data_IF_963996367053
#
_entry.id   IF_963996367053
#
_cell.length_a   1.000
_cell.length_b   1.000
_cell.length_c   1.000
_cell.angle_alpha   90.00
_cell.angle_beta   90.00
_cell.angle_gamma   90.00
#
_symmetry.space_group_name_H-M   'P 1'
#
loop_
_entity.id
_entity.type
_entity.pdbx_description
1 polymer ?
#
# COMPACT_ATOMS: atom_id res chain seq x y z
N UNK A 1 48.49 4.07 -12.42
CA UNK A 1 47.82 3.39 -12.55
C UNK A 1 46.49 3.41 -12.05
N UNK A 2 45.81 4.35 -11.48
CA UNK A 2 44.97 4.55 -10.70
C UNK A 2 43.47 5.49 -10.87
N UNK A 3 43.08 5.34 -12.16
CA UNK A 3 41.99 6.02 -12.57
C UNK A 3 40.24 5.09 -12.45
N UNK A 4 41.09 3.60 -12.37
CA UNK A 4 39.89 2.35 -12.84
C UNK A 4 38.68 2.61 -11.33
N UNK A 5 39.33 2.00 -10.45
CA UNK A 5 38.58 2.34 -8.91
C UNK A 5 37.48 2.89 -8.62
N UNK A 6 38.04 4.18 -8.81
CA UNK A 6 37.14 5.81 -8.84
C UNK A 6 36.11 6.07 -9.54
N UNK A 7 36.52 5.53 -11.11
CA UNK A 7 34.99 5.55 -11.83
C UNK A 7 34.24 4.36 -11.06
N UNK A 8 34.77 3.25 -11.47
CA UNK A 8 33.82 1.88 -10.95
C UNK A 8 32.83 2.41 -9.57
N UNK A 9 33.49 3.35 -8.75
CA UNK A 9 32.56 3.43 -6.94
C UNK A 9 31.44 4.52 -7.78
N UNK A 10 32.01 5.88 -8.71
CA UNK A 10 31.56 6.99 -9.14
C UNK A 10 29.54 6.51 -10.12
N UNK A 11 30.40 5.55 -10.64
CA UNK A 11 29.17 4.88 -10.95
C UNK A 11 28.12 3.52 -10.77
N UNK A 12 29.11 3.09 -9.61
CA UNK A 12 28.41 2.83 -8.59
C UNK A 12 27.05 3.50 -7.79
N UNK A 13 27.62 4.91 -7.20
CA UNK A 13 26.70 5.79 -6.44
C UNK A 13 25.80 5.94 -7.81
N UNK A 14 26.11 6.69 -9.05
CA UNK A 14 25.27 6.90 -9.54
C UNK A 14 23.99 6.05 -10.19
N UNK A 15 24.23 4.65 -10.08
CA UNK A 15 23.12 3.62 -9.88
C UNK A 15 22.48 3.45 -8.76
N UNK A 16 23.00 3.81 -7.85
CA UNK A 16 22.09 3.74 -6.57
C UNK A 16 21.23 4.93 -6.37
N UNK A 17 22.02 5.97 -6.96
CA UNK A 17 20.96 7.43 -7.23
C UNK A 17 19.94 6.89 -8.32
N UNK A 18 20.15 6.60 -9.18
CA UNK A 18 19.08 6.62 -10.42
C UNK A 18 18.10 5.34 -9.76
N UNK A 19 18.58 4.06 -9.16
CA UNK A 19 17.59 3.07 -8.21
C UNK A 19 16.61 3.87 -7.52
N UNK A 20 17.11 5.04 -6.44
CA UNK A 20 16.11 5.52 -5.66
C UNK A 20 15.37 6.11 -6.06
N UNK A 21 15.98 7.09 -7.45
CA UNK A 21 15.06 8.14 -8.02
C UNK A 21 13.66 7.30 -8.54
N UNK A 22 14.12 6.48 -9.05
CA UNK A 22 13.32 5.35 -9.68
C UNK A 22 12.43 4.74 -8.55
N UNK A 23 12.39 4.52 -7.64
CA UNK A 23 12.00 3.97 -6.07
C UNK A 23 10.90 5.18 -6.11
N UNK A 24 11.40 6.46 -5.41
CA UNK A 24 10.41 7.80 -5.57
C UNK A 24 9.87 7.96 -6.11
N UNK A 25 9.86 8.05 -7.93
CA UNK A 25 9.09 7.96 -8.51
C UNK A 25 7.79 6.87 -8.86
N UNK A 26 8.44 5.15 -8.26
CA UNK A 26 6.87 4.65 -8.25
C UNK A 26 6.04 5.14 -6.81
N UNK A 27 6.46 5.62 -6.03
CA UNK A 27 5.84 6.71 -5.26
C UNK A 27 4.80 7.93 -5.97
N UNK A 28 3.79 7.31 -7.17
CA UNK A 28 3.07 8.09 -8.00
C UNK A 28 2.26 8.34 -6.84
N UNK A 29 1.25 9.76 -7.01
CA UNK A 29 0.24 10.31 -6.45
C UNK A 29 -1.27 9.74 -6.23
N UNK A 30 -1.23 8.53 -6.72
CA UNK A 30 -1.69 7.09 -6.52
C UNK A 30 -1.80 6.94 -5.31
N UNK A 31 -0.19 6.02 -4.64
CA UNK A 31 0.18 5.20 -3.80
C UNK A 31 0.27 5.98 -2.54
N UNK A 32 0.18 7.86 -2.73
CA UNK A 32 -0.28 8.62 -1.64
C UNK A 32 -1.60 8.66 -1.42
N UNK A 33 -2.40 8.38 -2.33
CA UNK A 33 -3.96 8.53 -2.29
C UNK A 33 -4.05 7.21 -1.32
N UNK A 34 -3.66 5.95 -1.69
CA UNK A 34 -3.67 4.74 -1.01
C UNK A 34 -3.46 4.82 0.45
N UNK A 35 -2.35 5.50 0.67
CA UNK A 35 -1.65 6.00 1.77
C UNK A 35 -2.88 6.48 2.94
N UNK A 36 -3.49 7.84 2.87
CA UNK A 36 -4.12 8.61 2.53
C UNK A 36 -5.75 7.86 3.27
N UNK A 37 -5.92 6.77 2.30
CA UNK A 37 -7.68 6.59 2.39
C UNK A 37 -7.16 5.50 3.72
N UNK A 38 -6.14 4.63 3.37
CA UNK A 38 -6.19 3.29 4.06
C UNK A 38 -5.76 4.10 6.00
N UNK A 39 -4.85 5.17 5.86
CA UNK A 39 -5.07 5.96 7.33
C UNK A 39 -6.27 6.26 7.70
N UNK A 40 -6.95 6.97 7.06
CA UNK A 40 -8.67 7.60 7.46
C UNK A 40 -9.04 5.68 8.00
N UNK A 41 -9.20 4.70 7.23
CA UNK A 41 -10.05 3.83 7.59
C UNK A 41 -9.51 2.75 8.94
N UNK A 42 -8.28 2.95 9.11
CA UNK A 42 -7.38 2.01 10.27
C UNK A 42 -7.92 3.32 11.79
N UNK A 43 -7.82 4.70 11.35
CA UNK A 43 -8.21 5.56 12.23
C UNK A 43 -9.92 4.58 13.19
N UNK A 44 -10.75 4.78 12.53
CA UNK A 44 -12.01 4.09 12.89
C UNK A 44 -11.96 2.56 13.01
N UNK A 45 -11.33 1.78 12.23
CA UNK A 45 -11.10 0.58 12.24
C UNK A 45 -9.82 0.09 12.96
N UNK A 46 -9.36 0.40 14.49
CA UNK A 46 -8.39 0.15 15.17
C UNK A 46 -7.55 -0.84 15.48
N UNK A 47 -9.03 -1.82 15.01
CA UNK A 47 -8.40 -3.13 15.82
C UNK A 47 -8.11 -4.23 14.37
N UNK A 48 -7.50 -5.28 14.73
CA UNK A 48 -7.58 -6.64 13.54
C UNK A 48 -8.86 -7.40 13.53
N UNK A 49 -9.49 -6.94 12.43
CA UNK A 49 -10.68 -7.81 12.04
C UNK A 49 -10.76 -9.30 12.40
N UNK A 50 -9.45 -10.48 11.53
CA UNK A 50 -9.40 -11.56 12.58
C UNK A 50 -8.90 -11.70 13.37
N UNK A 51 -7.93 -11.39 14.39
CA UNK A 51 -7.74 -11.42 15.70
C UNK A 51 -9.56 -11.27 16.10
N UNK A 52 -10.30 -10.69 15.79
CA UNK A 52 -11.20 -9.93 16.86
C UNK A 52 -12.15 -11.65 16.35
N UNK A 53 -11.68 -12.15 15.56
CA UNK A 53 -12.84 -13.27 14.98
C UNK A 53 -12.52 -14.27 16.12
N UNK A 54 -11.36 -14.32 16.68
CA UNK A 54 -10.77 -15.61 17.18
C UNK A 54 -10.42 -15.16 18.68
N UNK A 55 -11.23 -14.14 18.99
CA UNK A 55 -11.14 -13.36 20.54
C UNK A 55 -9.86 -12.93 21.02
N UNK A 56 -9.26 -12.81 19.93
CA UNK A 56 -8.08 -11.57 20.28
C UNK A 56 -8.27 -10.13 19.95
N UNK A 57 -7.37 -9.15 20.99
CA UNK A 57 -7.63 -8.03 20.44
C UNK A 57 -5.95 -7.40 20.11
N UNK A 58 -5.43 -7.17 19.23
CA UNK A 58 -4.34 -6.38 18.36
C UNK A 58 -4.65 -5.10 17.68
N UNK A 59 -3.43 -4.26 17.81
CA UNK A 59 -3.69 -3.40 16.82
C UNK A 59 -3.50 -3.55 15.36
N UNK A 60 -4.29 -2.74 14.71
CA UNK A 60 -4.55 -2.86 13.13
C UNK A 60 -3.06 -2.45 12.63
N UNK A 61 -3.01 -2.63 11.50
CA UNK A 61 -1.68 -1.57 10.78
C UNK A 61 -1.71 -1.92 9.59
N UNK A 62 -2.60 -2.60 8.60
CA UNK A 62 -2.40 -2.80 7.28
C UNK A 62 -4.33 -2.95 6.69
N UNK A 63 -4.80 -1.95 5.85
CA UNK A 63 -5.52 -2.50 5.12
C UNK A 63 -5.65 -3.56 4.15
N UNK A 64 -6.21 -4.97 4.02
CA UNK A 64 -6.27 -5.57 3.45
C UNK A 64 -7.69 -5.79 2.71
N UNK A 65 -7.42 -6.08 1.65
CA UNK A 65 -9.08 -6.42 0.27
C UNK A 65 -9.34 -7.71 0.98
N UNK A 66 -10.57 -8.09 0.98
CA UNK A 66 -11.68 -9.64 1.49
C UNK A 66 -11.46 -9.91 0.18
N UNK A 67 -11.84 -9.60 -0.71
CA UNK A 67 -11.78 -10.44 -2.09
C UNK A 67 -10.73 -9.77 -3.10
N UNK A 68 -10.15 -10.39 -3.43
CA UNK A 68 -9.13 -10.31 -4.66
C UNK A 68 -9.60 -9.07 -5.86
N UNK A 69 -8.77 -7.84 -5.43
CA UNK A 69 -9.59 -6.70 -7.11
C UNK A 69 -9.53 -7.68 -8.27
N UNK A 70 -8.06 -8.15 -8.45
CA UNK A 70 -7.55 -8.71 -9.69
C UNK A 70 -8.16 -7.80 -11.39
N UNK A 71 -7.52 -6.65 -10.65
CA UNK A 71 -7.15 -5.00 -11.28
C UNK A 71 -8.98 -4.29 -11.76
N UNK A 72 -9.88 -4.84 -10.99
CA UNK A 72 -10.68 -4.09 -10.64
C UNK A 72 -10.59 -2.92 -9.71
N UNK A 73 -10.55 -1.73 -10.55
CA UNK A 73 -10.56 -0.60 -9.49
C UNK A 73 -12.05 -0.28 -8.58
N UNK A 74 -12.88 -0.65 -9.09
CA UNK A 74 -14.28 -0.06 -8.35
C UNK A 74 -14.26 -1.08 -7.04
N UNK A 75 -13.85 -2.87 -6.97
CA UNK A 75 -13.36 -3.21 -6.07
C UNK A 75 -12.24 -3.40 -5.32
N UNK A 76 -11.23 -2.64 -5.91
CA UNK A 76 -10.00 -1.97 -4.60
C UNK A 76 -10.18 -0.94 -3.80
N UNK A 77 -11.12 0.14 -4.67
CA UNK A 77 -11.55 1.45 -4.05
C UNK A 77 -12.88 1.30 -2.77
N UNK A 78 -13.51 -0.09 -3.13
CA UNK A 78 -14.99 -0.15 -2.22
C UNK A 78 -14.29 -0.56 -0.77
N UNK A 79 -14.62 0.06 0.09
CA UNK A 79 -14.18 0.35 1.65
C UNK A 79 -14.94 -0.76 2.48
N UNK A 80 -16.07 -1.65 1.83
CA UNK A 80 -16.98 -2.92 2.00
C UNK A 80 -15.93 -3.83 1.70
N UNK A 81 -15.09 -4.10 1.14
CA UNK A 81 -13.81 -5.17 0.13
C UNK A 81 -13.09 -4.48 1.27
N UNK A 82 -12.70 -3.80 2.20
CA UNK A 82 -11.14 -3.36 2.93
C UNK A 82 -11.55 -4.68 4.86
N UNK A 83 -10.35 -4.68 4.70
CA UNK A 83 -10.62 -5.43 6.80
C UNK A 83 -9.28 -4.57 7.31
N UNK A 84 -9.31 -4.75 8.39
CA UNK A 84 -7.89 -3.62 9.09
C UNK A 84 -7.27 -5.03 9.52
N UNK A 85 -6.18 -5.48 9.68
CA UNK A 85 -5.17 -6.45 9.99
C UNK A 85 -4.34 -5.74 10.66
N UNK A 86 -3.46 -7.07 11.76
CA UNK A 86 -2.64 -6.47 12.45
C UNK A 86 -1.19 -7.29 11.27
N UNK A 87 -0.08 -6.73 11.89
CA UNK A 87 1.37 -7.26 10.87
C UNK A 87 1.17 -8.62 10.68
N UNK A 88 0.73 -9.64 11.96
CA UNK A 88 1.27 -11.30 11.73
C UNK A 88 -0.07 -11.69 10.85
N UNK A 89 -1.53 -10.95 10.96
CA UNK A 89 -2.21 -11.54 10.47
C UNK A 89 -2.25 -10.87 8.58
N UNK A 90 -1.38 -10.33 8.57
CA UNK A 90 -1.54 -9.41 7.34
C UNK A 90 -0.28 -10.48 6.71
N UNK A 91 0.93 -10.80 7.15
CA UNK A 91 1.81 -11.54 6.78
C UNK A 91 1.14 -13.30 6.45
N UNK A 92 0.42 -13.44 7.22
CA UNK A 92 -0.09 -14.88 6.97
C UNK A 92 -1.46 -14.76 5.73
N UNK A 93 -1.96 -13.96 6.01
CA UNK A 93 -2.81 -13.89 5.04
C UNK A 93 -2.37 -13.79 3.91
N UNK A 94 -1.84 -12.54 3.20
CA UNK A 94 -1.46 -12.34 1.83
C UNK A 94 0.00 -12.49 1.52
N UNK A 95 0.65 -13.39 2.60
CA UNK A 95 2.33 -14.10 2.32
C UNK A 95 2.99 -12.51 2.55
N UNK A 96 2.61 -11.67 2.98
CA UNK A 96 3.43 -9.99 2.92
C UNK A 96 3.33 -9.42 1.89
N UNK A 97 2.46 -9.55 0.87
CA UNK A 97 2.34 -9.31 -0.43
C UNK A 97 2.56 -7.78 -0.62
N UNK A 98 3.02 -7.18 -1.50
CA UNK A 98 2.79 -5.50 -1.49
C UNK A 98 0.99 -5.45 -2.30
N UNK A 99 0.27 -4.51 -2.09
CA UNK A 99 -0.60 -3.97 -2.68
C UNK A 99 -0.52 -2.89 -3.39
N UNK A 100 -0.91 -3.55 -5.07
CA UNK A 100 -0.79 -3.11 -6.52
C UNK A 100 -1.91 -2.26 -6.65
N UNK A 101 -1.17 -0.93 -6.63
CA UNK A 101 -2.63 0.08 -6.19
C UNK A 101 -3.18 0.76 -8.01
N UNK A 102 -4.15 0.60 -7.95
CA UNK A 102 -4.33 0.60 -9.65
C UNK A 102 -3.90 2.00 -10.08
N UNK A 103 -4.44 2.10 -11.11
CA UNK A 103 -4.63 3.66 -11.60
C UNK A 103 -5.74 4.28 -10.79
N UNK A 104 -5.75 5.62 -10.10
CA UNK A 104 -6.94 6.17 -10.00
C UNK A 104 -7.87 6.44 -10.44
N UNK A 105 -9.20 6.01 -9.91
CA UNK A 105 -10.22 6.78 -10.76
C UNK A 105 -10.27 7.99 -10.79
N UNK A 106 -11.18 7.96 -11.99
CA UNK A 106 -11.12 10.37 -12.34
C UNK A 106 -11.89 10.56 -10.83
N UNK A 107 -11.33 12.12 -10.55
CA UNK A 107 -11.40 12.68 -9.27
C UNK A 107 -13.02 12.49 -8.99
N UNK A 108 -13.75 12.77 -9.85
CA UNK A 108 -15.29 12.66 -9.65
C UNK A 108 -15.93 11.16 -9.00
N UNK A 109 -15.09 10.37 -9.75
CA UNK A 109 -15.58 8.93 -9.14
C UNK A 109 -14.91 8.30 -7.59
N UNK A 110 -14.00 9.04 -7.44
CA UNK A 110 -13.20 9.28 -6.08
C UNK A 110 -14.23 9.99 -5.42
N UNK A 111 -14.58 11.21 -5.24
CA UNK A 111 -15.21 11.90 -4.57
C UNK A 111 -16.91 10.87 -3.72
N UNK A 112 -17.40 10.65 -5.10
CA UNK A 112 -18.43 9.41 -4.86
C UNK A 112 -17.88 7.95 -4.07
N UNK A 113 -16.89 7.53 -4.27
CA UNK A 113 -16.90 6.22 -3.37
C UNK A 113 -16.22 6.51 -1.99
N UNK A 114 -15.72 7.86 -1.52
CA UNK A 114 -15.03 8.50 -0.34
C UNK A 114 -16.50 8.79 0.19
N UNK A 115 -16.98 9.49 -0.60
CA UNK A 115 -18.66 9.90 0.29
C UNK A 115 -19.91 9.10 0.34
N UNK A 116 -19.60 8.18 1.26
CA UNK A 116 -20.64 7.59 1.99
C UNK A 116 -21.60 7.83 2.74
N UNK A 117 -22.88 8.40 1.94
CA UNK A 117 -23.88 9.03 2.31
C UNK A 117 -24.63 8.29 3.59
#
# INVERSE_FOLDING_TARGET
MTGDRDLHWQQHEQQIQQAERAKNKVRSGKSKLWELASAEFLSVNQYCADCNKRNYVNVAEHVFHIECPAGDRMKFWDVRNWQSLCKDCFVRISGGDPVSVPAPVDDETLEYIYTVK
#
